data_IF_445164152474
#
_entry.id   IF_445164152474
#
_cell.length_a   1.000
_cell.length_b   1.000
_cell.length_c   1.000
_cell.angle_alpha   90.00
_cell.angle_beta   90.00
_cell.angle_gamma   90.00
#
_symmetry.space_group_name_H-M   'P 1'
#
loop_
_entity.id
_entity.type
_entity.pdbx_description
1 polymer ?
#
# COMPACT_ATOMS: atom_id res chain seq x y z
N UNK A 1 3.82 38.31 31.54
CA UNK A 1 4.95 37.57 30.92
C UNK A 1 5.06 36.39 30.66
N UNK A 2 5.05 36.39 29.39
CA UNK A 2 6.31 36.11 28.27
C UNK A 2 7.77 36.13 29.43
N UNK A 3 7.85 34.84 28.89
CA UNK A 3 9.41 34.55 28.54
C UNK A 3 9.84 33.34 28.80
N UNK A 4 9.92 32.28 28.03
CA UNK A 4 10.50 32.27 27.01
C UNK A 4 12.03 31.46 27.40
N UNK A 5 12.13 30.03 27.10
CA UNK A 5 13.53 29.70 26.67
C UNK A 5 14.54 29.32 27.85
N UNK A 6 14.28 27.78 27.93
CA UNK A 6 15.23 26.70 27.68
C UNK A 6 14.87 26.17 26.55
N UNK A 7 14.63 26.05 25.03
CA UNK A 7 15.24 25.21 24.42
C UNK A 7 16.59 24.64 24.21
N UNK A 8 16.27 23.32 24.56
CA UNK A 8 17.57 22.64 24.33
C UNK A 8 16.92 21.15 23.98
N UNK A 9 16.55 21.16 22.71
CA UNK A 9 16.92 20.94 21.47
C UNK A 9 18.16 19.95 21.76
N UNK A 10 17.97 18.65 21.33
CA UNK A 10 18.26 17.47 21.18
C UNK A 10 17.36 16.54 20.80
N UNK A 11 17.42 16.07 19.74
CA UNK A 11 16.72 14.72 18.87
C UNK A 11 17.04 13.48 19.58
N UNK A 12 15.51 13.63 20.05
CA UNK A 12 15.13 11.79 20.38
C UNK A 12 13.69 11.98 20.05
N UNK A 13 13.47 11.57 18.48
CA UNK A 13 12.87 11.00 17.78
C UNK A 13 11.90 10.49 18.06
N UNK A 14 10.39 11.09 18.11
CA UNK A 14 9.46 10.27 17.78
C UNK A 14 9.39 9.21 17.17
N UNK A 15 9.35 8.15 17.94
CA UNK A 15 9.34 7.03 16.84
C UNK A 15 7.85 6.74 16.92
N UNK A 16 7.32 6.95 15.99
CA UNK A 16 6.17 6.69 15.86
C UNK A 16 6.21 5.12 15.63
N UNK A 17 5.91 4.85 17.19
CA UNK A 17 5.20 2.69 17.25
C UNK A 17 4.30 2.89 16.89
N UNK A 18 4.66 1.77 15.12
CA UNK A 18 3.67 1.54 14.82
C UNK A 18 3.02 0.53 15.56
N UNK A 19 1.83 0.57 16.01
CA UNK A 19 1.33 -0.63 17.17
C UNK A 19 0.77 -1.29 15.52
N UNK A 20 1.45 -3.00 15.28
CA UNK A 20 0.81 -4.12 14.75
C UNK A 20 -0.62 -3.77 15.22
N UNK A 21 -1.87 -4.23 13.95
CA UNK A 21 -2.90 -4.47 14.49
C UNK A 21 -2.73 -6.26 14.17
N UNK A 22 -3.43 -6.50 15.65
CA UNK A 22 -3.24 -8.36 15.95
C UNK A 22 -4.49 -8.83 16.28
N UNK A 23 -5.38 -9.91 15.33
CA UNK A 23 -5.95 -10.62 15.14
C UNK A 23 -5.67 -11.83 15.87
N UNK A 24 -6.68 -12.39 16.78
CA UNK A 24 -6.59 -13.88 17.44
C UNK A 24 -7.33 -14.56 16.86
N UNK A 25 -6.70 -15.87 16.59
CA UNK A 25 -7.37 -17.15 15.63
C UNK A 25 -8.71 -16.79 15.28
N UNK A 26 -9.34 -16.80 14.17
CA UNK A 26 -10.66 -17.21 13.53
C UNK A 26 -11.12 -15.38 13.50
N UNK A 27 -10.59 -14.51 14.18
CA UNK A 27 -10.95 -12.74 14.27
C UNK A 27 -10.18 -13.14 12.75
N UNK A 28 -10.66 -11.76 12.69
CA UNK A 28 -10.46 -10.78 10.98
C UNK A 28 -9.44 -9.47 11.58
N UNK A 29 -8.10 -9.35 11.00
CA UNK A 29 -7.56 -8.24 11.23
C UNK A 29 -7.79 -7.38 10.08
N UNK A 30 -8.59 -6.12 10.70
CA UNK A 30 -9.15 -5.09 10.05
C UNK A 30 -8.36 -3.80 9.86
N UNK A 31 -7.85 -3.77 8.69
CA UNK A 31 -6.79 -2.50 7.88
C UNK A 31 -7.95 -1.34 7.79
N UNK A 32 -7.28 -0.19 8.41
CA UNK A 32 -7.90 0.43 7.78
C UNK A 32 -7.30 2.49 7.62
N UNK A 33 -7.31 2.92 6.65
CA UNK A 33 -6.72 4.48 6.56
C UNK A 33 -7.57 5.42 6.61
N UNK A 34 -7.89 6.16 7.60
CA UNK A 34 -9.16 7.23 8.08
C UNK A 34 -8.23 8.74 6.93
N UNK A 35 -9.48 9.49 6.31
CA UNK A 35 -9.06 10.79 5.88
C UNK A 35 -8.35 11.24 5.03
N UNK A 36 -7.42 10.70 4.67
CA UNK A 36 -6.63 11.43 3.80
C UNK A 36 -6.94 10.95 1.64
N UNK A 37 -7.38 12.04 1.57
CA UNK A 37 -7.18 12.07 0.24
C UNK A 37 -6.29 11.23 -0.59
N UNK A 38 -6.23 9.66 -1.29
CA UNK A 38 -5.25 9.19 -2.17
C UNK A 38 -4.40 8.83 -1.25
N UNK A 39 -4.75 8.67 0.09
CA UNK A 39 -3.90 7.31 0.97
C UNK A 39 -4.60 6.21 0.87
N UNK A 40 -3.63 4.92 1.03
CA UNK A 40 -4.23 3.48 0.79
C UNK A 40 -3.14 2.51 2.11
N UNK A 41 -3.60 1.63 2.19
CA UNK A 41 -2.56 0.32 3.18
C UNK A 41 -2.03 -0.11 2.36
N UNK A 42 -0.15 0.18 2.60
CA UNK A 42 0.78 -0.32 2.31
C UNK A 42 1.09 -1.26 3.47
N UNK A 43 0.68 -2.84 3.42
CA UNK A 43 1.89 -3.76 4.52
C UNK A 43 3.22 -3.45 4.17
N UNK A 44 3.91 -3.68 5.88
CA UNK A 44 5.10 -3.36 5.48
C UNK A 44 5.39 -5.16 6.51
N UNK A 45 4.85 -5.72 7.09
CA UNK A 45 4.94 -7.02 7.50
C UNK A 45 4.08 -7.65 7.82
N UNK A 46 3.86 -9.11 7.93
CA UNK A 46 1.98 -9.33 8.29
C UNK A 46 3.13 -11.22 8.55
N UNK A 47 2.67 -11.78 9.98
CA UNK A 47 3.20 -13.11 9.94
C UNK A 47 1.85 -13.71 10.75
N UNK A 48 1.24 -15.05 10.18
CA UNK A 48 0.23 -15.54 11.12
C UNK A 48 0.84 -16.51 11.68
N UNK A 49 1.00 -16.38 12.82
CA UNK A 49 1.50 -17.59 13.64
C UNK A 49 1.70 -17.49 15.32
N UNK A 50 2.54 -17.49 15.95
CA UNK A 50 3.33 -17.13 17.58
C UNK A 50 4.72 -17.39 17.67
N UNK A 51 4.82 -15.34 17.96
CA UNK A 51 6.39 -15.30 18.16
C UNK A 51 5.99 -14.48 19.55
N UNK A 52 5.05 -14.57 20.48
CA UNK A 52 4.82 -14.13 21.54
C UNK A 52 4.24 -14.78 22.14
N UNK A 53 4.46 -14.73 23.53
CA UNK A 53 3.62 -16.20 24.87
C UNK A 53 2.47 -15.24 25.26
N UNK A 54 2.16 -13.70 25.24
CA UNK A 54 1.34 -13.59 25.77
C UNK A 54 0.30 -12.74 25.32
N UNK A 55 0.74 -12.46 23.53
CA UNK A 55 -0.23 -11.94 22.74
C UNK A 55 -1.50 -13.10 22.65
N UNK A 56 -2.34 -12.94 22.39
CA UNK A 56 -3.64 -13.78 22.16
C UNK A 56 -4.04 -15.06 23.15
N UNK A 57 -3.26 -14.54 24.45
CA UNK A 57 -3.30 -15.87 25.39
C UNK A 57 -4.37 -16.15 26.14
N UNK A 58 -5.12 -15.43 26.39
CA UNK A 58 -6.21 -15.36 27.33
C UNK A 58 -7.38 -16.51 27.35
N UNK A 59 -7.56 -16.97 28.22
CA UNK A 59 -8.14 -18.49 28.59
C UNK A 59 -7.63 -19.57 27.74
N UNK A 60 -6.56 -19.84 27.27
CA UNK A 60 -5.98 -20.75 26.45
C UNK A 60 -5.27 -21.52 27.48
N UNK A 61 -5.06 -23.09 27.02
CA UNK A 61 -4.07 -23.84 27.58
C UNK A 61 -2.42 -23.40 27.35
N UNK A 62 -1.59 -23.96 28.21
CA UNK A 62 0.02 -23.10 28.04
C UNK A 62 0.17 -24.23 26.93
N UNK A 63 -0.14 -25.22 26.58
CA UNK A 63 0.52 -25.99 26.05
C UNK A 63 0.48 -25.27 24.59
N UNK A 64 -0.55 -25.00 24.24
CA UNK A 64 -0.73 -24.02 22.83
C UNK A 64 -0.25 -22.88 22.90
N UNK A 65 0.63 -22.18 23.52
CA UNK A 65 1.23 -21.29 23.76
C UNK A 65 2.86 -21.20 23.81
N UNK A 66 3.23 -22.23 23.99
CA UNK A 66 4.56 -22.64 24.33
C UNK A 66 5.20 -22.28 22.87
N UNK A 67 4.98 -22.49 21.67
CA UNK A 67 5.80 -22.54 20.24
C UNK A 67 5.57 -20.98 20.35
N UNK A 68 6.48 -20.03 20.04
CA UNK A 68 7.12 -19.00 19.95
C UNK A 68 7.90 -18.35 19.09
N UNK A 69 8.25 -19.82 17.90
CA UNK A 69 9.20 -19.46 16.82
C UNK A 69 8.29 -19.92 15.61
N UNK A 70 6.85 -20.26 15.81
CA UNK A 70 6.02 -19.95 14.72
C UNK A 70 5.88 -19.00 13.82
N UNK A 71 6.67 -18.79 13.33
CA UNK A 71 6.73 -18.13 12.19
C UNK A 71 6.38 -18.13 10.90
N UNK A 72 5.08 -18.18 10.06
CA UNK A 72 4.81 -18.06 8.87
C UNK A 72 4.61 -16.39 7.99
N UNK A 73 5.19 -16.36 7.49
CA UNK A 73 5.30 -14.47 6.27
C UNK A 73 3.72 -15.25 5.69
N UNK A 74 3.01 -13.76 5.94
CA UNK A 74 1.21 -13.75 5.38
C UNK A 74 1.49 -13.24 4.60
N UNK A 75 1.96 -13.54 3.38
CA UNK A 75 2.41 -12.58 1.77
C UNK A 75 0.91 -12.22 1.25
N UNK A 76 -0.13 -13.05 1.95
CA UNK A 76 -1.26 -12.39 1.22
C UNK A 76 -2.27 -11.58 1.57
N UNK A 77 -1.41 -11.00 3.20
CA UNK A 77 -2.15 -9.87 3.67
C UNK A 77 -1.94 -8.49 2.57
N UNK A 78 -0.68 -8.91 2.35
CA UNK A 78 0.07 -7.48 1.41
C UNK A 78 -0.70 -7.84 -0.44
N UNK A 79 -1.24 -8.99 -0.54
CA UNK A 79 -2.00 -9.06 -1.84
C UNK A 79 -3.30 -8.93 -1.86
N UNK A 80 -3.90 -8.90 -0.73
CA UNK A 80 -5.29 -8.55 -0.43
C UNK A 80 -5.75 -7.61 -0.27
N UNK A 81 -4.93 -6.37 0.35
CA UNK A 81 -5.05 -5.31 1.20
C UNK A 81 -3.89 -3.68 0.73
N UNK A 82 -3.61 -4.24 0.05
CA UNK A 82 -2.17 -2.97 -0.44
C UNK A 82 -3.19 -2.62 -1.55
N UNK A 83 -3.33 -1.23 -1.54
CA UNK A 83 -4.11 -0.09 -2.43
C UNK A 83 -4.95 -0.28 -2.27
N UNK A 84 -5.64 -0.89 -1.00
CA UNK A 84 -7.21 -0.59 -0.70
C UNK A 84 -7.22 0.44 0.57
N UNK A 85 -8.49 1.37 0.83
CA UNK A 85 -8.55 1.86 2.01
C UNK A 85 -8.64 1.77 3.05
N UNK A 86 -9.47 0.40 3.06
CA UNK A 86 -10.05 -0.62 4.19
C UNK A 86 -9.84 -1.99 3.53
N UNK A 87 -9.27 -2.77 3.95
CA UNK A 87 -8.75 -4.31 4.27
C UNK A 87 -9.47 -5.06 5.28
N UNK A 88 -10.20 -5.91 4.71
CA UNK A 88 -10.63 -7.18 6.17
C UNK A 88 -9.85 -8.50 6.02
N UNK A 89 -9.00 -9.22 6.52
CA UNK A 89 -8.53 -10.74 6.50
C UNK A 89 -8.50 -11.56 7.53
N UNK A 90 -8.92 -12.68 7.56
CA UNK A 90 -9.20 -13.88 8.56
C UNK A 90 -8.26 -14.41 9.42
N UNK A 91 -7.63 -14.84 10.33
CA UNK A 91 -6.71 -14.95 10.83
C UNK A 91 -6.88 -16.71 11.25
N UNK A 92 -6.92 -17.36 9.67
CA UNK A 92 -7.44 -18.89 9.81
C UNK A 92 -6.38 -19.86 8.54
N UNK A 93 -6.41 -20.93 9.20
CA UNK A 93 -5.32 -22.08 8.36
C UNK A 93 -5.42 -22.33 6.86
N UNK A 94 -7.20 -21.89 6.81
CA UNK A 94 -7.65 -21.98 5.38
C UNK A 94 -7.41 -20.84 4.56
N UNK A 95 -6.72 -19.76 5.37
CA UNK A 95 -6.16 -18.16 4.24
C UNK A 95 -4.46 -18.62 4.61
N UNK A 96 -3.83 -19.42 5.43
CA UNK A 96 -2.35 -19.26 5.50
C UNK A 96 -1.62 -20.15 5.75
N UNK A 97 -2.81 -21.20 5.50
CA UNK A 97 -1.68 -22.57 6.09
C UNK A 97 -1.88 -22.62 7.45
N UNK A 98 -1.48 -24.57 8.08
CA UNK A 98 -1.04 -24.45 9.40
C UNK A 98 0.69 -24.41 10.07
N UNK A 99 1.16 -23.56 10.24
CA UNK A 99 2.83 -23.55 10.28
C UNK A 99 3.27 -24.57 11.57
N UNK A 100 2.48 -25.00 12.42
CA UNK A 100 2.97 -25.27 13.75
C UNK A 100 1.37 -25.67 14.17
N UNK A 101 0.79 -27.20 14.01
CA UNK A 101 -0.07 -27.93 14.48
C UNK A 101 0.18 -27.77 15.74
N UNK A 102 -1.08 -27.51 16.57
CA UNK A 102 -1.21 -27.82 18.46
C UNK A 102 -1.08 -26.11 18.80
N UNK A 103 -0.46 -25.22 18.25
CA UNK A 103 -0.13 -24.26 18.54
C UNK A 103 -0.90 -23.15 18.26
N UNK A 104 -1.78 -22.46 19.10
CA UNK A 104 -2.55 -21.45 18.94
C UNK A 104 -1.92 -20.65 18.14
N UNK A 105 -2.73 -19.70 16.74
CA UNK A 105 -1.90 -18.37 16.35
C UNK A 105 -2.56 -17.52 16.16
N UNK A 106 -1.88 -16.22 15.81
CA UNK A 106 -2.51 -14.97 15.72
C UNK A 106 -2.17 -14.34 14.35
N UNK A 107 -2.86 -13.62 13.50
CA UNK A 107 -2.94 -13.12 12.93
C UNK A 107 -1.93 -11.20 13.35
N UNK A 108 -0.28 -10.90 13.00
CA UNK A 108 0.19 -9.90 13.13
C UNK A 108 0.65 -9.14 12.14
N UNK A 109 0.11 -7.71 11.83
CA UNK A 109 0.17 -6.93 10.39
C UNK A 109 0.67 -5.08 10.97
N UNK A 110 1.92 -5.11 10.65
CA UNK A 110 2.37 -3.87 10.26
C UNK A 110 2.39 -3.34 8.72
N UNK A 111 1.44 -2.16 9.18
CA UNK A 111 0.95 -1.29 7.59
C UNK A 111 1.21 0.16 8.07
N UNK A 112 1.18 0.47 6.90
CA UNK A 112 1.21 1.93 6.66
C UNK A 112 0.58 2.47 5.72
N UNK A 113 0.62 4.12 5.67
CA UNK A 113 0.00 4.66 4.97
C UNK A 113 0.73 4.74 3.50
N UNK A 114 0.67 4.80 2.64
CA UNK A 114 1.27 4.81 1.53
C UNK A 114 0.69 5.98 1.04
N UNK A 115 1.15 7.30 0.78
CA UNK A 115 0.76 8.31 -0.07
C UNK A 115 0.58 7.85 -1.63
N UNK A 116 -1.00 7.75 -1.72
CA UNK A 116 -1.26 7.88 -3.13
C UNK A 116 -0.69 9.45 -3.71
N UNK A 117 0.03 9.37 -5.08
CA UNK A 117 0.29 10.39 -5.30
C UNK A 117 -0.77 10.28 -6.67
N UNK A 118 -0.93 11.85 -6.95
CA UNK A 118 -1.71 11.96 -8.10
C UNK A 118 -0.85 12.87 -9.55
N UNK A 119 -1.39 12.59 -10.68
CA UNK A 119 0.10 13.02 -11.57
C UNK A 119 -0.79 13.34 -12.76
N UNK A 120 -1.31 14.71 -13.02
CA UNK A 120 -1.87 15.22 -14.09
C UNK A 120 -1.00 15.67 -15.38
N UNK A 121 -1.21 14.75 -16.53
CA UNK A 121 -0.77 15.34 -17.90
C UNK A 121 -1.12 15.68 -19.25
N UNK A 122 -0.86 17.26 -19.37
CA UNK A 122 -1.82 17.42 -20.69
C UNK A 122 -1.58 16.26 -21.82
N UNK A 123 -2.88 16.46 -22.48
CA UNK A 123 -2.55 16.32 -24.18
C UNK A 123 -1.55 16.12 -24.88
N UNK A 124 -0.64 15.54 -25.80
CA UNK A 124 0.85 15.59 -26.14
C UNK A 124 1.54 15.40 -25.49
N UNK A 125 1.73 15.32 -23.95
CA UNK A 125 2.79 15.51 -22.97
C UNK A 125 2.84 13.63 -22.94
N UNK A 126 4.22 13.57 -21.95
CA UNK A 126 4.42 12.48 -20.75
C UNK A 126 4.32 12.52 -19.62
N UNK A 127 3.62 11.20 -18.77
CA UNK A 127 3.71 11.47 -17.62
C UNK A 127 5.21 10.70 -17.22
N UNK A 128 5.64 11.79 -16.19
CA UNK A 128 6.68 10.75 -15.33
C UNK A 128 5.88 10.66 -13.95
N UNK A 129 5.62 9.27 -13.65
CA UNK A 129 5.50 8.88 -12.20
C UNK A 129 7.04 8.78 -11.30
N UNK A 130 7.18 9.01 -10.46
CA UNK A 130 8.51 9.07 -10.07
C UNK A 130 7.95 8.27 -8.50
N UNK A 131 8.81 7.45 -7.95
CA UNK A 131 8.78 6.90 -6.95
C UNK A 131 10.30 6.96 -5.95
N UNK A 132 10.89 6.87 -4.75
CA UNK A 132 11.47 7.15 -3.60
C UNK A 132 12.60 5.79 -3.68
N UNK A 133 13.70 6.36 -3.32
CA UNK A 133 14.76 5.07 -3.11
C UNK A 133 14.52 3.74 -2.73
N UNK A 134 13.43 3.96 -1.52
CA UNK A 134 12.97 2.75 -0.78
C UNK A 134 12.20 1.83 -1.44
N UNK A 135 11.03 2.49 -1.75
CA UNK A 135 9.45 1.82 -2.37
C UNK A 135 9.77 2.44 -4.20
N UNK A 136 10.04 1.05 -4.33
CA UNK A 136 10.41 1.61 -6.14
C UNK A 136 9.38 1.09 -7.08
N UNK A 137 8.47 0.07 -6.75
CA UNK A 137 7.42 -0.29 -7.66
C UNK A 137 6.09 0.71 -8.11
N UNK A 138 5.92 1.23 -9.14
CA UNK A 138 4.79 2.08 -8.95
C UNK A 138 3.61 0.68 -9.39
N UNK A 139 2.50 1.22 -8.56
CA UNK A 139 1.33 0.37 -8.55
C UNK A 139 0.28 1.39 -8.73
N UNK A 140 -0.53 0.99 -10.13
CA UNK A 140 -1.21 2.20 -10.16
C UNK A 140 -2.91 1.78 -10.08
N UNK A 141 -3.68 2.89 -9.83
CA UNK A 141 -4.78 2.51 -8.39
C UNK A 141 -5.93 2.73 -9.66
N UNK A 142 -5.49 3.83 -10.10
CA UNK A 142 -6.63 4.56 -11.48
C UNK A 142 -5.88 5.41 -12.70
N UNK A 143 -6.24 5.26 -13.57
CA UNK A 143 -6.01 6.04 -14.83
C UNK A 143 -7.19 6.51 -15.75
N UNK A 144 -7.16 8.01 -15.91
CA UNK A 144 -8.35 8.52 -17.17
C UNK A 144 -7.33 9.42 -17.64
N UNK A 145 -8.07 9.14 -19.03
CA UNK A 145 -7.92 9.55 -20.36
C UNK A 145 -9.00 10.45 -20.68
N UNK A 146 -8.92 11.61 -20.73
CA UNK A 146 -10.31 12.50 -21.05
C UNK A 146 -10.20 14.14 -20.42
N UNK A 147 -11.25 14.25 -19.90
CA UNK A 147 -11.73 15.31 -19.34
C UNK A 147 -12.58 15.47 -18.08
N UNK A 148 -12.22 15.47 -16.80
CA UNK A 148 -12.97 15.10 -15.77
C UNK A 148 -13.45 16.91 -14.92
N UNK A 149 -12.51 17.37 -15.64
CA UNK A 149 -12.29 19.25 -14.46
C UNK A 149 -11.94 20.11 -15.75
N UNK A 150 -12.73 21.25 -16.11
CA UNK A 150 -12.43 21.95 -16.92
C UNK A 150 -11.23 23.27 -16.44
N UNK A 151 -10.79 22.95 -15.23
CA UNK A 151 -9.37 24.21 -14.66
C UNK A 151 -8.38 23.09 -15.15
N UNK A 152 -7.90 21.76 -15.04
CA UNK A 152 -6.70 21.19 -15.53
C UNK A 152 -6.21 21.26 -17.39
N UNK A 153 -5.39 21.75 -17.24
CA UNK A 153 -4.80 21.76 -18.23
C UNK A 153 -5.48 22.52 -19.28
N UNK A 154 -6.21 23.55 -19.09
CA UNK A 154 -6.74 24.68 -19.51
C UNK A 154 -6.16 25.94 -19.81
N UNK A 155 -4.93 26.17 -19.75
CA UNK A 155 -4.15 27.01 -20.13
C UNK A 155 -4.18 27.32 -21.86
N UNK A 156 -4.84 28.46 -22.27
CA UNK A 156 -4.76 28.57 -23.85
C UNK A 156 -5.14 28.06 -24.46
N UNK A 157 -6.57 27.60 -23.90
CA UNK A 157 -7.49 26.60 -24.52
C UNK A 157 -8.69 27.31 -24.97
N UNK A 158 -9.88 26.99 -25.97
CA UNK A 158 -10.81 27.63 -26.22
C UNK A 158 -11.96 26.74 -24.89
N UNK A 159 -12.61 28.08 -24.91
CA UNK A 159 -13.67 27.15 -24.10
C UNK A 159 -14.73 25.91 -24.76
N UNK A 160 -15.07 26.21 -25.74
CA UNK A 160 -15.44 24.76 -26.31
C UNK A 160 -14.69 23.51 -26.24
N UNK A 161 -13.43 23.62 -25.88
CA UNK A 161 -12.89 22.46 -25.76
C UNK A 161 -12.64 21.57 -23.71
N UNK A 162 -12.87 22.50 -23.30
CA UNK A 162 -12.93 22.49 -21.56
C UNK A 162 -14.28 22.41 -21.10
N UNK A 163 -15.74 21.81 -21.75
CA UNK A 163 -16.55 22.02 -21.18
C UNK A 163 -17.82 20.47 -21.23
N UNK A 164 -16.78 19.52 -22.29
CA UNK A 164 -16.90 18.38 -22.12
C UNK A 164 -16.09 17.45 -21.20
N UNK A 165 -17.16 17.13 -20.20
CA UNK A 165 -16.84 16.43 -18.94
C UNK A 165 -17.10 14.92 -18.83
N UNK A 166 -17.24 14.48 -19.80
CA UNK A 166 -18.02 12.84 -19.93
C UNK A 166 -17.37 12.11 -20.21
N UNK A 167 -16.38 11.95 -20.71
CA UNK A 167 -15.41 10.02 -21.01
C UNK A 167 -14.08 10.09 -20.49
N UNK A 168 -14.08 8.86 -20.40
CA UNK A 168 -12.61 8.21 -19.77
C UNK A 168 -12.06 6.87 -20.21
N UNK A 169 -10.85 6.56 -20.40
CA UNK A 169 -10.59 5.10 -20.69
C UNK A 169 -9.55 4.77 -19.70
N UNK A 170 -9.37 3.43 -19.32
CA UNK A 170 -8.65 2.86 -18.05
C UNK A 170 -7.81 1.82 -18.28
N UNK A 171 -6.99 2.72 -18.53
CA UNK A 171 -5.43 1.33 -18.91
C UNK A 171 -4.48 1.58 -17.39
N UNK A 172 -3.87 0.72 -17.55
CA UNK A 172 -2.90 0.43 -16.23
C UNK A 172 -1.82 0.05 -16.98
N UNK A 173 -0.98 0.75 -17.42
CA UNK A 173 0.39 0.12 -17.74
C UNK A 173 1.21 1.77 -17.16
N UNK A 174 3.14 1.20 -17.02
CA UNK A 174 3.93 2.44 -16.75
C UNK A 174 4.77 3.27 -17.87
N UNK A 175 4.41 4.60 -17.70
CA UNK A 175 5.11 5.84 -18.56
C UNK A 175 4.17 5.98 -19.75
N UNK A 176 3.08 6.33 -19.52
CA UNK A 176 1.99 6.40 -20.85
C UNK A 176 1.98 7.82 -21.30
N UNK A 177 2.15 8.18 -22.42
CA UNK A 177 2.18 9.34 -23.34
C UNK A 177 0.78 9.61 -23.83
N UNK A 178 0.42 10.47 -23.06
CA UNK A 178 -1.09 11.08 -22.84
C UNK A 178 -1.74 11.63 -24.29
N UNK A 179 -1.60 10.41 -25.32
CA UNK A 179 -2.31 10.68 -26.32
C UNK A 179 -2.97 10.05 -27.58
N UNK A 180 -4.14 10.18 -28.60
CA UNK A 180 -4.59 9.70 -28.97
C UNK A 180 -4.24 8.11 -29.54
N UNK A 181 -2.99 7.85 -29.80
CA UNK A 181 -2.23 6.96 -30.36
C UNK A 181 -2.33 5.80 -29.23
N UNK A 182 -2.32 6.03 -28.06
CA UNK A 182 -2.21 5.73 -26.88
C UNK A 182 -3.69 4.82 -26.59
N UNK A 183 -4.23 6.20 -26.28
CA UNK A 183 -5.53 5.08 -25.72
C UNK A 183 -6.65 5.44 -26.34
N UNK A 184 -6.79 5.80 -27.45
CA UNK A 184 -7.86 6.45 -28.78
C UNK A 184 -8.32 7.15 -28.17
N UNK A 185 -9.08 8.31 -29.32
CA UNK A 185 -9.58 9.75 -28.53
C UNK A 185 -11.74 9.36 -28.08
N UNK A 186 -11.33 9.36 -26.47
CA UNK A 186 -13.04 9.24 -26.24
C UNK A 186 -13.59 10.54 -26.34
N UNK A 187 -12.88 11.78 -26.56
CA UNK A 187 -13.90 12.81 -26.70
C UNK A 187 -13.48 13.63 -27.79
N UNK A 188 -13.84 13.29 -28.84
CA UNK A 188 -13.20 14.09 -30.38
C UNK A 188 -13.73 15.66 -30.70
N UNK A 189 -12.94 17.15 -30.21
CA UNK A 189 -12.91 18.09 -30.15
C UNK A 189 -12.77 18.74 -28.60
N UNK A 190 -12.16 17.77 -27.64
CA UNK A 190 -12.32 18.02 -26.43
C UNK A 190 -10.75 18.28 -26.22
N UNK A 191 -9.92 18.79 -25.54
CA UNK A 191 -8.68 18.96 -25.36
C UNK A 191 -8.38 17.91 -23.97
N UNK A 192 -7.67 17.21 -24.08
CA UNK A 192 -8.02 15.83 -22.95
C UNK A 192 -6.61 16.21 -22.03
N UNK A 193 -6.38 15.72 -20.75
CA UNK A 193 -5.02 15.03 -20.04
C UNK A 193 -5.47 13.92 -19.30
N UNK A 194 -4.61 12.98 -19.42
CA UNK A 194 -4.19 11.81 -18.59
C UNK A 194 -3.87 12.07 -16.88
N UNK A 195 -5.02 11.85 -16.12
CA UNK A 195 -4.88 11.62 -14.73
C UNK A 195 -5.11 10.53 -14.16
N UNK A 196 -3.71 10.19 -13.69
CA UNK A 196 -3.04 8.96 -13.06
C UNK A 196 -2.72 9.19 -11.22
N UNK A 197 -3.79 7.91 -10.65
CA UNK A 197 -3.15 7.95 -9.16
C UNK A 197 -2.50 7.09 -9.47
N UNK A 198 -1.52 6.88 -8.23
CA UNK A 198 -0.38 5.65 -8.00
C UNK A 198 0.07 5.71 -7.07
N UNK A 199 0.24 4.55 -6.47
CA UNK A 199 1.50 4.40 -5.24
C UNK A 199 2.89 4.03 -5.61
N UNK A 200 3.61 3.83 -4.51
CA UNK A 200 5.11 3.67 -4.57
C UNK A 200 5.01 2.56 -3.71
N UNK A 201 5.51 1.05 -3.76
CA UNK A 201 5.24 0.05 -3.14
C UNK A 201 7.01 -0.40 -3.21
N UNK A 202 6.81 -1.44 -2.09
CA UNK A 202 8.40 -1.79 -1.83
C UNK A 202 9.01 -2.92 -2.90
N UNK A 203 9.95 -3.14 -3.95
CA UNK A 203 9.98 -4.11 -4.67
C UNK A 203 9.65 -5.55 -3.83
N UNK A 204 8.54 -6.04 -4.41
CA UNK A 204 7.92 -7.66 -4.20
C UNK A 204 9.00 -8.90 -4.44
N UNK A 205 10.05 -8.36 -4.02
CA UNK A 205 11.01 -9.72 -3.98
C UNK A 205 12.55 -9.28 -2.49
N UNK A 206 11.58 -9.05 -1.54
CA UNK A 206 12.59 -9.94 -0.57
C UNK A 206 12.55 -11.50 -0.76
N UNK A 207 13.56 -11.72 -1.76
CA UNK A 207 13.17 -13.48 -2.25
C UNK A 207 13.73 -14.02 -1.02
N UNK A 208 12.79 -15.36 -0.74
CA UNK A 208 13.68 -15.91 0.06
C UNK A 208 14.67 -16.71 -1.14
N UNK A 209 16.17 -16.41 -0.15
CA UNK A 209 17.27 -17.11 -0.45
C UNK A 209 18.20 -16.45 0.21
N UNK A 210 18.62 -16.32 0.98
CA UNK A 210 20.27 -16.22 1.25
C UNK A 210 20.34 -16.82 3.39
N UNK A 211 20.17 -17.97 2.93
CA UNK A 211 20.71 -18.95 4.36
C UNK A 211 21.54 -19.76 3.78
N UNK A 212 22.58 -19.40 3.33
CA UNK A 212 23.59 -20.71 3.21
C UNK A 212 23.74 -21.78 4.22
N UNK A 213 23.69 -22.86 4.19
CA UNK A 213 23.63 -23.99 4.75
C UNK A 213 25.15 -24.61 3.68
N UNK A 214 26.21 -23.57 4.22
CA UNK A 214 27.57 -24.62 4.11
C UNK A 214 27.50 -25.46 5.08
N UNK A 215 27.30 -26.91 4.87
CA UNK A 215 27.50 -28.05 5.85
C UNK A 215 29.14 -28.09 5.61
N UNK A 216 29.62 -28.39 6.54
CA UNK A 216 30.98 -28.86 6.84
C UNK A 216 30.94 -30.28 7.41
N UNK A 217 31.01 -31.14 6.14
CA UNK A 217 31.22 -33.02 6.63
C UNK A 217 32.62 -33.16 6.75
N UNK A 218 33.22 -33.46 7.91
CA UNK A 218 34.59 -34.12 8.52
C UNK A 218 34.37 -34.59 9.44
#
# INVERSE_FOLDING_TARGET
SLFKEIVISLHLCFISFRIPDVACGAQAASLAVSSDLGKVISVVKANYGRLDSKKCSRRRPGRQLRNVQCSNPANQVSEQCNGKRRCSIRAVNSVFGDPCRGTYKYLEVDYSRAGGKNSVTCEGSTAQLKCGKVFRVISIIKANYGRLDGRKCARGRPKSQLNNVKSASTDTTCSIRASNSVFGDPCRGTYKYLEVDYICQADGSARQSDVVYSGNSR
#
